data_IF_487157556355
#
_entry.id   IF_487157556355
#
_cell.length_a   1.000
_cell.length_b   1.000
_cell.length_c   1.000
_cell.angle_alpha   90.00
_cell.angle_beta   90.00
_cell.angle_gamma   90.00
#
_symmetry.space_group_name_H-M   'P 1'
#
loop_
_entity.id
_entity.type
_entity.pdbx_description
1 polymer ?
#
# COMPACT_ATOMS: atom_id res chain seq x y z
N UNK A 1 9.11 -58.30 3.33
CA UNK A 1 8.88 -57.40 4.63
C UNK A 1 10.22 -56.70 4.48
N UNK A 2 10.85 -56.17 3.36
CA UNK A 2 10.22 -55.05 2.18
C UNK A 2 9.66 -54.09 2.96
N UNK A 3 10.40 -53.00 2.77
CA UNK A 3 9.94 -51.60 2.00
C UNK A 3 10.25 -50.27 2.68
N UNK A 4 10.04 -50.41 3.99
CA UNK A 4 9.52 -49.24 4.81
C UNK A 4 10.66 -48.67 5.32
N UNK A 5 11.93 -49.11 5.66
CA UNK A 5 13.62 -47.76 5.66
C UNK A 5 14.33 -47.45 4.79
N UNK A 6 14.13 -47.69 3.72
CA UNK A 6 14.98 -47.20 2.50
C UNK A 6 14.49 -45.89 1.89
N UNK A 7 13.11 -45.22 1.82
CA UNK A 7 12.32 -44.09 1.47
C UNK A 7 12.80 -42.79 2.24
N UNK A 8 13.55 -43.22 3.77
CA UNK A 8 13.09 -42.25 4.48
C UNK A 8 14.96 -41.31 4.22
N UNK A 9 15.61 -42.32 3.74
CA UNK A 9 16.98 -41.14 3.90
C UNK A 9 17.49 -40.72 2.22
N UNK A 10 16.56 -41.28 1.57
CA UNK A 10 16.45 -40.77 -0.23
C UNK A 10 15.64 -39.32 -0.41
N UNK A 11 14.87 -38.84 0.50
CA UNK A 11 14.64 -37.38 0.70
C UNK A 11 15.26 -36.71 1.01
N UNK A 12 16.59 -37.07 2.01
CA UNK A 12 17.51 -36.18 3.16
C UNK A 12 18.81 -35.64 1.35
N UNK A 13 18.78 -36.43 0.84
CA UNK A 13 20.28 -35.89 -0.24
C UNK A 13 20.04 -36.29 -1.40
N UNK A 14 18.91 -35.11 -2.09
CA UNK A 14 18.82 -34.86 -3.77
C UNK A 14 18.23 -33.46 -3.54
N UNK A 15 19.70 -32.30 -3.66
CA UNK A 15 19.87 -31.14 -3.73
C UNK A 15 19.48 -30.34 -2.78
N UNK A 16 20.27 -29.45 -2.96
CA UNK A 16 21.38 -28.64 -2.87
C UNK A 16 21.73 -28.39 -4.46
N UNK A 17 21.08 -28.10 -5.89
CA UNK A 17 21.71 -27.53 -6.14
C UNK A 17 20.72 -26.23 -6.72
N UNK A 18 21.39 -25.31 -7.06
CA UNK A 18 21.12 -23.53 -7.16
C UNK A 18 19.61 -23.34 -8.21
N UNK A 19 18.88 -22.86 -7.49
CA UNK A 19 17.32 -22.39 -7.95
C UNK A 19 16.62 -21.61 -7.17
N UNK A 20 16.99 -20.19 -6.99
CA UNK A 20 15.90 -18.95 -6.48
C UNK A 20 14.52 -19.71 -7.03
N UNK A 21 13.63 -20.45 -5.76
CA UNK A 21 12.26 -20.84 -6.41
C UNK A 21 11.79 -18.92 -5.74
N UNK A 22 11.98 -18.27 -6.56
CA UNK A 22 11.15 -16.79 -6.83
C UNK A 22 9.78 -16.96 -6.69
N UNK A 23 9.11 -16.87 -5.70
CA UNK A 23 7.43 -17.38 -5.73
C UNK A 23 6.61 -16.36 -6.49
N UNK A 24 6.02 -16.53 -7.51
CA UNK A 24 5.45 -15.51 -8.32
C UNK A 24 5.29 -13.93 -7.34
N UNK A 25 5.13 -14.40 -6.36
CA UNK A 25 4.83 -13.12 -5.32
C UNK A 25 5.96 -12.60 -5.30
N UNK A 26 7.08 -12.84 -5.55
CA UNK A 26 8.22 -12.07 -5.57
C UNK A 26 8.61 -11.46 -7.04
N UNK A 27 8.15 -12.28 -8.11
CA UNK A 27 8.07 -11.84 -9.41
C UNK A 27 7.16 -10.31 -9.27
N UNK A 28 5.84 -10.60 -8.91
CA UNK A 28 5.46 -9.56 -9.04
C UNK A 28 6.02 -8.64 -7.74
N UNK A 29 6.29 -8.70 -6.83
CA UNK A 29 7.16 -7.81 -6.21
C UNK A 29 8.21 -6.65 -6.77
N UNK A 30 8.87 -7.71 -7.40
CA UNK A 30 9.78 -6.77 -8.06
C UNK A 30 9.35 -5.73 -9.30
N UNK A 31 7.99 -6.09 -10.14
CA UNK A 31 7.64 -5.77 -11.27
C UNK A 31 6.51 -4.70 -10.49
N UNK A 32 6.17 -4.49 -9.49
CA UNK A 32 5.53 -3.52 -8.22
C UNK A 32 6.68 -2.53 -8.19
N UNK A 33 7.56 -3.17 -7.82
CA UNK A 33 8.93 -1.60 -7.00
C UNK A 33 9.20 -1.21 -8.19
N UNK A 34 9.15 -1.43 -9.65
CA UNK A 34 9.57 -0.76 -10.93
C UNK A 34 8.33 -0.09 -11.62
N UNK A 35 7.18 -0.34 -11.11
CA UNK A 35 5.84 0.69 -11.82
C UNK A 35 5.66 1.74 -11.08
N UNK A 36 5.33 3.37 -11.44
CA UNK A 36 4.70 3.80 -11.08
C UNK A 36 3.43 4.15 -11.22
N UNK A 37 2.81 3.17 -12.23
CA UNK A 37 1.39 2.80 -12.13
C UNK A 37 0.44 1.54 -11.44
N UNK A 38 0.70 1.50 -10.53
CA UNK A 38 -0.25 0.69 -9.42
C UNK A 38 -1.84 0.10 -10.04
N UNK A 39 -2.12 1.11 -10.85
CA UNK A 39 -3.68 0.95 -10.62
C UNK A 39 -4.33 -0.09 -12.15
N UNK A 40 -3.26 0.17 -13.09
CA UNK A 40 -3.13 -1.00 -14.07
C UNK A 40 -2.95 -2.51 -13.36
N UNK A 41 -1.47 -2.47 -13.14
CA UNK A 41 -1.08 -3.68 -12.26
C UNK A 41 -2.11 -4.17 -11.46
N UNK A 42 -2.86 -3.85 -10.45
CA UNK A 42 -4.43 -3.98 -9.61
C UNK A 42 -5.37 -4.74 -10.14
N UNK A 43 -5.34 -3.50 -11.04
CA UNK A 43 -6.65 -4.39 -12.49
C UNK A 43 -6.72 -5.76 -13.47
N UNK A 44 -5.09 -5.78 -13.72
CA UNK A 44 -4.88 -7.02 -14.05
C UNK A 44 -4.39 -7.71 -12.92
N UNK A 45 -3.89 -8.10 -11.96
CA UNK A 45 -3.75 -8.92 -10.74
C UNK A 45 -5.49 -9.23 -10.41
N UNK A 46 -6.72 -8.60 -10.09
CA UNK A 46 -7.33 -8.96 -9.78
C UNK A 46 -8.46 -9.77 -10.65
N UNK A 47 -8.39 -9.53 -11.95
CA UNK A 47 -8.45 -9.85 -13.34
C UNK A 47 -7.96 -11.74 -13.20
N UNK A 48 -6.91 -12.11 -12.77
CA UNK A 48 -6.37 -13.46 -12.51
C UNK A 48 -6.40 -13.59 -11.23
N UNK A 49 -6.93 -13.36 -10.14
CA UNK A 49 -7.34 -14.16 -8.99
C UNK A 49 -8.14 -15.63 -9.48
N UNK A 50 -8.23 -16.30 -8.41
CA UNK A 50 -8.94 -17.59 -8.22
C UNK A 50 -9.63 -17.79 -7.59
N UNK A 51 -10.69 -17.85 -7.52
CA UNK A 51 -11.90 -18.32 -6.09
C UNK A 51 -10.94 -18.97 -5.27
N UNK A 52 -10.62 -18.30 -4.08
CA UNK A 52 -10.28 -18.76 -2.78
C UNK A 52 -8.82 -17.88 -2.68
N UNK A 53 -8.07 -17.18 -3.53
CA UNK A 53 -6.78 -16.70 -3.56
C UNK A 53 -6.59 -15.31 -2.48
N UNK A 54 -5.98 -15.69 -1.25
CA UNK A 54 -6.69 -14.21 -0.67
C UNK A 54 -5.26 -13.45 -1.41
N UNK A 55 -5.29 -12.01 -1.76
CA UNK A 55 -4.84 -10.84 -1.93
C UNK A 55 -3.33 -10.90 -1.20
N UNK A 56 -2.07 -10.62 -1.63
CA UNK A 56 -1.13 -10.65 -0.44
C UNK A 56 -0.99 -9.14 0.10
N UNK A 57 -0.79 -8.60 1.29
CA UNK A 57 -0.91 -7.42 1.56
C UNK A 57 0.04 -6.88 1.31
N UNK A 58 1.11 -7.56 0.68
CA UNK A 58 2.35 -6.84 0.14
C UNK A 58 1.93 -5.82 -0.98
N UNK A 59 0.97 -6.29 -1.49
CA UNK A 59 0.43 -5.50 -2.98
C UNK A 59 -0.36 -4.32 -2.23
N UNK A 60 -0.86 -4.43 -0.96
CA UNK A 60 -1.70 -3.08 -0.78
C UNK A 60 -0.61 -2.24 0.27
N UNK A 61 0.59 -3.04 0.17
CA UNK A 61 1.65 -2.50 1.33
C UNK A 61 0.87 -1.76 2.93
N UNK A 62 0.56 -2.99 3.45
CA UNK A 62 -0.51 -2.70 4.63
C UNK A 62 -0.10 -3.28 5.84
N UNK A 63 -0.11 -3.40 6.72
CA UNK A 63 0.61 -3.76 7.88
C UNK A 63 -0.33 -5.03 8.31
N UNK A 64 -0.09 -5.82 9.01
CA UNK A 64 -1.15 -7.24 9.57
C UNK A 64 -1.51 -6.93 11.03
N UNK A 65 -0.97 -6.32 11.64
CA UNK A 65 -1.90 -5.64 12.68
C UNK A 65 -1.60 -4.08 12.99
N UNK A 66 -2.11 -3.84 12.47
CA UNK A 66 -2.47 -2.01 12.13
C UNK A 66 -2.08 -1.12 12.61
N UNK A 67 -2.93 -1.16 14.34
CA UNK A 67 -3.28 -0.42 15.09
C UNK A 67 -1.78 -0.69 16.01
N UNK A 68 -1.29 -2.01 16.34
CA UNK A 68 -0.07 -2.63 16.77
C UNK A 68 1.10 -2.33 16.51
N UNK A 69 1.17 -1.97 14.80
CA UNK A 69 1.93 -1.92 14.26
C UNK A 69 2.18 0.02 14.36
N UNK A 70 0.98 0.87 14.34
CA UNK A 70 1.06 1.80 14.52
C UNK A 70 1.35 2.74 16.30
N UNK A 71 1.03 1.87 16.93
CA UNK A 71 1.21 2.12 18.80
C UNK A 71 2.71 2.36 19.05
N UNK A 72 3.40 0.90 18.35
CA UNK A 72 4.48 0.95 18.12
C UNK A 72 5.48 1.95 17.52
N UNK A 73 5.09 2.44 16.45
CA UNK A 73 6.13 3.10 15.69
C UNK A 73 6.08 4.82 16.27
N UNK A 74 4.43 5.20 16.88
CA UNK A 74 4.49 6.36 17.49
C UNK A 74 5.23 6.36 19.09
N UNK A 75 5.13 4.71 19.68
CA UNK A 75 5.66 4.83 20.88
C UNK A 75 7.04 4.91 21.00
N UNK A 76 7.92 4.67 19.79
CA UNK A 76 9.61 4.62 19.11
C UNK A 76 10.24 2.91 19.86
N UNK A 77 9.13 1.74 19.56
CA UNK A 77 8.90 0.68 19.86
C UNK A 77 9.44 -0.40 19.04
N UNK A 78 9.03 0.36 17.71
CA UNK A 78 8.63 -0.76 16.27
C UNK A 78 10.35 -0.86 15.98
N UNK A 79 10.79 -2.48 16.36
CA UNK A 79 12.12 -2.60 15.54
C UNK A 79 12.34 -3.16 14.39
N UNK A 80 12.50 -2.60 13.03
CA UNK A 80 11.99 -2.89 11.86
C UNK A 80 13.38 -4.09 11.50
N UNK A 81 14.38 -4.50 12.52
CA UNK A 81 15.15 -5.18 11.81
C UNK A 81 14.89 -6.83 12.60
N UNK A 82 14.04 -6.81 13.70
CA UNK A 82 13.43 -8.08 14.05
C UNK A 82 12.29 -8.40 12.95
N UNK A 83 12.91 -10.27 12.54
CA UNK A 83 12.06 -10.47 12.24
C UNK A 83 10.32 -10.50 12.11
N UNK A 84 9.81 -10.37 13.58
CA UNK A 84 8.91 -10.56 13.88
C UNK A 84 7.93 -8.86 13.40
N UNK A 85 8.57 -7.73 13.62
CA UNK A 85 7.88 -6.24 13.01
C UNK A 85 8.20 -6.64 11.86
N UNK A 86 9.54 -6.50 11.22
CA UNK A 86 9.52 -7.03 9.65
C UNK A 86 8.41 -7.20 9.49
N UNK A 87 8.15 -8.50 9.43
CA UNK A 87 7.09 -9.88 8.91
C UNK A 87 5.40 -8.73 8.79
N UNK A 88 5.18 -8.41 9.80
CA UNK A 88 4.09 -7.54 9.90
C UNK A 88 3.66 -6.25 10.19
N UNK A 89 4.89 -5.73 10.47
CA UNK A 89 4.71 -4.14 10.09
C UNK A 89 4.98 -3.58 8.67
N UNK A 90 4.73 -3.81 7.69
CA UNK A 90 5.92 -3.93 6.52
C UNK A 90 5.58 -2.24 5.60
N UNK A 91 4.41 -1.78 6.22
CA UNK A 91 4.15 -0.43 5.80
C UNK A 91 4.80 0.73 6.91
N UNK A 92 4.53 0.27 8.23
CA UNK A 92 5.35 1.24 9.00
C UNK A 92 6.82 1.46 8.96
N UNK A 93 7.16 0.52 9.18
CA UNK A 93 8.56 0.03 8.59
C UNK A 93 9.27 0.79 7.41
N UNK A 94 8.28 0.75 6.58
CA UNK A 94 8.48 1.56 5.06
C UNK A 94 9.35 0.38 4.27
N UNK A 95 9.12 -1.07 4.42
CA UNK A 95 9.39 -2.21 3.48
C UNK A 95 9.14 -2.54 2.34
N UNK A 96 7.88 -1.40 2.15
CA UNK A 96 6.87 -1.56 1.09
C UNK A 96 6.33 0.02 0.49
N UNK A 97 6.26 0.52 -0.42
CA UNK A 97 5.30 2.04 -0.72
C UNK A 97 3.77 1.96 -1.57
N UNK A 98 3.11 2.26 -0.51
CA UNK A 98 1.57 2.41 -0.94
C UNK A 98 1.78 2.83 -2.35
N UNK A 99 0.50 2.85 -2.64
CA UNK A 99 -0.06 3.30 -4.33
C UNK A 99 0.33 5.36 -3.83
N UNK A 100 0.75 5.98 -4.45
CA UNK A 100 1.14 7.62 -4.25
C UNK A 100 -0.68 7.94 -4.53
N UNK A 101 -0.73 8.78 -3.61
CA UNK A 101 -2.03 9.21 -3.92
C UNK A 101 -2.43 10.10 -5.01
N UNK A 102 -4.07 9.98 -5.32
CA UNK A 102 -3.95 10.39 -6.77
C UNK A 102 -3.64 12.21 -7.27
N UNK A 103 -3.49 13.28 -5.47
CA UNK A 103 -2.79 14.07 -6.11
C UNK A 103 -1.41 14.10 -6.21
N UNK A 104 -0.29 13.39 -5.18
CA UNK A 104 1.00 13.38 -5.74
C UNK A 104 1.40 12.79 -6.95
N UNK A 105 0.43 11.83 -7.31
CA UNK A 105 0.76 11.63 -8.94
C UNK A 105 0.71 12.51 -10.02
N UNK A 106 -0.53 13.49 -9.69
CA UNK A 106 -0.47 14.51 -10.80
C UNK A 106 0.46 15.69 -10.31
N UNK A 107 1.03 15.43 -9.56
CA UNK A 107 2.20 16.99 -9.14
C UNK A 107 3.12 16.67 -9.59
N UNK A 108 3.52 14.95 -9.54
CA UNK A 108 4.71 14.51 -11.02
C UNK A 108 4.60 14.60 -12.15
N UNK A 109 3.52 15.07 -12.46
CA UNK A 109 3.18 15.16 -13.74
C UNK A 109 3.85 16.65 -14.33
N UNK A 110 3.74 17.53 -12.82
CA UNK A 110 4.25 19.06 -13.23
C UNK A 110 3.46 19.79 -14.33
N UNK A 111 1.70 19.63 -14.22
CA UNK A 111 0.73 19.90 -15.31
C UNK A 111 0.61 21.63 -15.60
N UNK A 112 0.56 22.00 -16.23
CA UNK A 112 0.27 23.93 -16.70
C UNK A 112 -1.00 24.31 -15.67
N UNK A 113 -1.42 23.87 -15.28
CA UNK A 113 -3.11 24.21 -14.79
C UNK A 113 -2.68 23.76 -13.48
N UNK A 114 -1.66 23.03 -12.87
CA UNK A 114 -1.71 22.52 -11.41
C UNK A 114 -2.54 21.55 -11.54
N UNK A 115 -2.72 20.86 -10.26
CA UNK A 115 -3.80 19.89 -10.05
C UNK A 115 -4.82 20.28 -8.68
N UNK A 116 -6.14 19.66 -9.01
CA UNK A 116 -6.97 19.35 -8.22
C UNK A 116 -6.93 18.37 -7.20
N UNK A 117 -7.32 18.41 -5.87
CA UNK A 117 -7.06 17.36 -4.30
C UNK A 117 -7.64 16.38 -4.77
N UNK A 118 -7.95 15.76 -5.57
CA UNK A 118 -8.44 14.22 -6.05
C UNK A 118 -7.31 13.89 -7.41
N UNK A 119 -6.05 14.79 -7.55
CA UNK A 119 -5.70 14.20 -8.65
C UNK A 119 -6.01 14.59 -10.29
N UNK A 120 -7.01 14.99 -10.43
CA UNK A 120 -7.49 15.54 -11.50
C UNK A 120 -6.94 16.57 -12.08
N UNK A 121 -6.04 16.89 -13.50
CA UNK A 121 -5.66 18.21 -13.69
C UNK A 121 -6.96 19.31 -14.35
N UNK A 122 -7.48 20.09 -14.05
CA UNK A 122 -8.10 21.23 -14.42
C UNK A 122 -8.10 21.42 -15.52
N UNK A 123 -9.44 21.41 -16.44
CA UNK A 123 -9.75 21.81 -17.52
C UNK A 123 -9.05 23.59 -17.70
N UNK A 124 -9.59 24.27 -16.79
CA UNK A 124 -9.64 25.89 -16.58
C UNK A 124 -8.27 26.37 -15.77
N UNK A 125 -7.72 26.90 -16.29
CA UNK A 125 -6.29 27.46 -15.23
C UNK A 125 -6.77 28.20 -14.13
N UNK A 126 -8.01 28.73 -13.89
CA UNK A 126 -8.56 29.03 -12.61
C UNK A 126 -9.13 28.02 -11.51
N UNK A 127 -8.66 26.59 -11.89
CA UNK A 127 -9.26 25.77 -11.12
C UNK A 127 -10.79 25.49 -10.48
N UNK A 128 -11.46 26.47 -11.42
CA UNK A 128 -13.03 26.64 -11.02
C UNK A 128 -13.73 24.89 -11.58
N UNK A 129 -13.34 24.37 -12.08
CA UNK A 129 -13.76 22.73 -12.73
C UNK A 129 -13.45 21.59 -11.52
N UNK A 130 -12.22 21.89 -10.81
CA UNK A 130 -12.06 21.29 -9.42
C UNK A 130 -13.09 21.11 -8.45
N UNK A 131 -13.47 19.85 -7.97
CA UNK A 131 -14.50 19.75 -6.89
C UNK A 131 -13.94 20.60 -5.74
N UNK A 132 -15.05 20.51 -5.10
CA UNK A 132 -14.91 21.61 -3.49
C UNK A 132 -14.14 20.92 -2.93
N UNK A 133 -13.08 21.70 -2.01
CA UNK A 133 -12.44 20.87 -1.56
C UNK A 133 -12.65 20.89 0.39
N UNK A 134 -13.70 19.81 0.52
CA UNK A 134 -14.35 19.56 1.75
C UNK A 134 -14.03 18.30 1.68
N UNK A 135 -14.27 17.94 3.02
CA UNK A 135 -14.74 16.66 4.10
C UNK A 135 -15.73 15.86 3.61
N UNK A 136 -16.15 14.76 2.81
CA UNK A 136 -17.53 14.41 2.30
C UNK A 136 -18.20 13.84 3.56
N UNK A 137 -17.29 13.49 4.85
CA UNK A 137 -18.23 12.75 5.82
C UNK A 137 -17.10 13.03 7.23
N UNK A 138 -17.77 14.36 7.64
CA UNK A 138 -16.54 15.18 8.72
C UNK A 138 -16.52 14.36 9.60
N UNK A 139 -17.62 13.90 10.29
CA UNK A 139 -17.64 13.12 11.71
C UNK A 139 -16.84 12.03 11.67
N UNK A 140 -16.71 10.90 10.16
CA UNK A 140 -15.86 9.69 10.14
C UNK A 140 -14.52 9.80 9.80
N UNK A 141 -14.34 11.14 8.62
CA UNK A 141 -13.05 11.79 8.94
C UNK A 141 -12.09 11.94 10.14
N UNK A 142 -12.97 12.68 11.21
CA UNK A 142 -12.45 13.26 12.23
C UNK A 142 -11.81 12.41 13.47
N UNK A 143 -12.93 11.32 13.17
CA UNK A 143 -12.66 9.97 13.63
C UNK A 143 -11.68 8.93 13.27
N UNK A 144 -11.18 8.40 11.59
CA UNK A 144 -10.53 7.91 11.27
C UNK A 144 -8.85 8.30 10.99
N UNK A 145 -9.06 10.13 11.41
CA UNK A 145 -7.78 10.93 11.98
C UNK A 145 -7.01 10.31 12.93
N UNK A 146 -7.55 9.99 13.84
CA UNK A 146 -7.04 9.61 15.05
C UNK A 146 -6.92 8.43 15.06
N UNK A 147 -7.37 7.12 14.02
CA UNK A 147 -7.27 5.51 13.88
C UNK A 147 -5.79 5.25 13.25
N UNK A 148 -4.81 4.58 13.92
CA UNK A 148 -3.86 3.85 13.55
C UNK A 148 -3.10 4.58 11.82
N UNK A 149 -3.26 6.43 12.26
CA UNK A 149 -2.54 6.87 11.58
C UNK A 149 -3.30 7.63 10.53
N UNK A 150 -4.40 7.58 10.43
CA UNK A 150 -5.10 8.25 9.52
C UNK A 150 -4.97 8.05 8.04
N UNK A 151 -4.77 9.40 7.87
CA UNK A 151 -4.16 9.51 6.23
C UNK A 151 -2.79 8.66 5.72
N UNK A 152 -1.80 8.69 6.47
CA UNK A 152 -1.13 7.39 6.81
C UNK A 152 -1.45 6.11 7.64
N UNK A 153 -2.46 5.80 7.61
CA UNK A 153 -2.69 4.34 8.21
C UNK A 153 -1.80 3.32 7.80
N UNK A 154 -1.79 2.35 8.50
CA UNK A 154 -1.03 0.86 7.65
C UNK A 154 -2.11 0.00 6.98
N UNK A 155 -3.71 0.70 7.39
CA UNK A 155 -4.02 -0.17 6.92
C UNK A 155 -4.81 0.64 5.28
N UNK A 156 -4.81 -0.01 4.30
CA UNK A 156 -5.03 -0.22 3.14
C UNK A 156 -6.64 0.54 3.05
N UNK A 157 -7.58 0.19 4.01
CA UNK A 157 -9.03 0.68 3.60
C UNK A 157 -8.86 1.74 4.55
N UNK A 158 -8.42 2.06 5.68
CA UNK A 158 -8.99 3.39 6.25
C UNK A 158 -7.31 4.62 5.35
N UNK A 159 -6.90 4.53 4.76
CA UNK A 159 -6.03 5.18 4.16
C UNK A 159 -6.51 5.49 2.81
N UNK A 160 -7.52 4.14 1.90
CA UNK A 160 -8.02 4.64 0.96
C UNK A 160 -9.19 5.42 0.90
N UNK A 161 -10.09 5.51 2.03
CA UNK A 161 -10.97 6.02 2.55
C UNK A 161 -10.67 7.85 2.69
N UNK A 162 -9.80 7.64 3.79
CA UNK A 162 -9.65 9.30 4.17
C UNK A 162 -8.87 10.16 2.95
N UNK A 163 -8.18 9.22 1.62
CA UNK A 163 -8.09 10.18 0.56
C UNK A 163 -8.95 10.32 -0.56
N UNK A 164 -10.04 9.28 -0.77
CA UNK A 164 -11.36 9.63 -1.27
C UNK A 164 -12.44 10.32 -0.63
N UNK A 165 -12.01 10.77 0.28
CA UNK A 165 -13.17 11.91 0.76
C UNK A 165 -13.07 12.95 2.29
N UNK A 166 -11.61 12.65 2.36
CA UNK A 166 -11.39 13.79 3.32
C UNK A 166 -10.16 14.10 3.25
N UNK A 167 -10.34 15.31 1.88
CA UNK A 167 -9.34 15.74 1.23
C UNK A 167 -9.13 17.43 2.52
N UNK A 168 -9.96 17.74 3.17
CA UNK A 168 -9.47 19.08 4.09
C UNK A 168 -8.67 18.57 5.16
N UNK A 169 -8.80 17.04 6.39
CA UNK A 169 -8.64 16.37 7.19
C UNK A 169 -7.26 16.17 7.09
N UNK A 170 -6.96 15.40 5.98
CA UNK A 170 -5.65 14.84 5.42
C UNK A 170 -5.01 15.92 4.51
N UNK A 171 -5.09 17.44 4.39
CA UNK A 171 -4.37 18.54 3.89
C UNK A 171 -4.24 18.62 2.57
N UNK A 172 -4.85 17.19 1.96
CA UNK A 172 -4.72 17.46 -0.01
C UNK A 172 -5.15 18.99 -0.59
N UNK A 173 -5.86 19.80 0.04
CA UNK A 173 -6.50 21.04 -0.38
C UNK A 173 -5.22 21.78 -0.09
N UNK A 174 -4.46 22.39 1.08
CA UNK A 174 -3.27 22.80 1.06
C UNK A 174 -2.01 22.89 -0.04
N UNK A 175 -1.98 21.01 -0.06
CA UNK A 175 -0.61 20.43 -1.07
C UNK A 175 -1.45 20.85 -2.95
N UNK A 176 -2.53 21.10 -2.71
CA UNK A 176 -3.26 21.21 -4.46
C UNK A 176 -3.01 22.98 -4.64
N UNK A 177 -3.26 23.66 -3.61
CA UNK A 177 -3.14 24.95 -4.05
C UNK A 177 -1.68 25.73 -3.90
N UNK A 178 -0.86 24.81 -3.46
CA UNK A 178 0.67 24.76 -3.11
C UNK A 178 1.08 25.27 -4.97
N UNK A 179 0.68 24.48 -5.42
CA UNK A 179 0.97 24.34 -7.02
C UNK A 179 0.80 25.04 -8.38
#
# INVERSE_FOLDING_TARGET
MALHWLFVLLFCFVWRTNGLYVSEDEKLVRKIRSTDDYDQLYKEHLANLKPGQVMPHLILCTDKYVQQCYDKKESKRLECTRLRDKKNCLFSCGLCKPPAAPLKRCLKKKPVAGCCWNGKIPLKRDKSDCPPCLDAYPKTCATFSKVAGGCNAGSFGVRNFMIKYCPSTCAFCEEASMT
#
